data_IF_600401369452
#
_entry.id   IF_600401369452
#
_cell.length_a   1.000
_cell.length_b   1.000
_cell.length_c   1.000
_cell.angle_alpha   90.00
_cell.angle_beta   90.00
_cell.angle_gamma   90.00
#
_symmetry.space_group_name_H-M   'P 1'
#
loop_
_entity.id
_entity.type
_entity.pdbx_description
1 polymer ?
#
# COMPACT_ATOMS: atom_id res chain seq x y z
N UNK A 1 0.78 29.59 -16.08
CA UNK A 1 0.57 28.17 -17.17
C UNK A 1 0.83 27.20 -17.00
N UNK A 2 0.74 26.27 -17.60
CA UNK A 2 1.61 24.94 -17.55
C UNK A 2 2.75 24.76 -18.72
N UNK A 3 3.10 25.44 -19.59
CA UNK A 3 4.20 25.50 -19.94
C UNK A 3 5.34 26.21 -19.23
N UNK A 4 4.92 27.12 -17.84
CA UNK A 4 5.90 27.64 -16.68
C UNK A 4 6.44 26.58 -15.73
N UNK A 5 5.26 25.99 -15.39
CA UNK A 5 5.32 24.93 -14.57
C UNK A 5 6.35 24.02 -15.17
N UNK A 6 6.00 23.57 -16.13
CA UNK A 6 6.75 22.29 -16.95
C UNK A 6 8.63 22.90 -17.37
N UNK A 7 8.54 23.99 -17.67
CA UNK A 7 9.87 24.77 -17.89
C UNK A 7 10.51 24.78 -16.56
N UNK A 8 9.77 25.33 -14.95
CA UNK A 8 10.16 25.52 -13.91
C UNK A 8 11.21 24.00 -13.37
N UNK A 9 9.91 22.87 -13.98
CA UNK A 9 10.46 21.26 -13.52
C UNK A 9 11.60 21.34 -14.52
N UNK A 10 11.42 21.27 -15.56
CA UNK A 10 13.38 21.08 -16.08
C UNK A 10 14.26 21.84 -15.95
N UNK A 11 14.34 22.99 -15.33
CA UNK A 11 15.16 24.02 -15.07
C UNK A 11 15.85 23.62 -13.41
N UNK A 12 14.81 23.32 -12.75
CA UNK A 12 15.24 24.08 -11.13
C UNK A 12 15.39 22.75 -10.65
N UNK A 13 14.52 21.24 -11.19
CA UNK A 13 14.65 20.13 -10.49
C UNK A 13 15.58 18.50 -11.39
N UNK A 14 15.23 18.85 -12.92
CA UNK A 14 16.20 17.78 -13.56
C UNK A 14 17.01 18.51 -13.94
N UNK A 15 17.50 19.95 -14.37
CA UNK A 15 18.84 20.24 -14.35
C UNK A 15 19.85 20.86 -13.35
N UNK A 16 18.61 21.54 -12.05
CA UNK A 16 19.22 21.39 -10.98
C UNK A 16 19.72 20.44 -9.84
N UNK A 17 19.19 19.59 -10.44
CA UNK A 17 19.60 18.26 -9.24
C UNK A 17 18.78 18.50 -8.12
N UNK A 18 17.81 19.11 -7.98
CA UNK A 18 17.10 19.51 -6.78
C UNK A 18 15.77 18.34 -6.82
N UNK A 19 15.85 17.83 -5.59
CA UNK A 19 14.82 16.73 -5.52
C UNK A 19 13.51 17.34 -5.68
N UNK A 20 12.10 17.21 -5.90
CA UNK A 20 10.82 17.58 -6.21
C UNK A 20 10.58 16.74 -4.39
N UNK A 21 9.49 17.59 -4.24
CA UNK A 21 8.97 17.34 -3.22
C UNK A 21 7.97 16.21 -3.08
N UNK A 22 8.15 14.84 -2.57
CA UNK A 22 7.48 13.56 -2.39
C UNK A 22 6.52 14.15 -2.53
N UNK A 23 5.27 13.85 -3.35
CA UNK A 23 3.66 13.70 -3.17
C UNK A 23 3.38 12.67 -3.01
N UNK A 24 2.03 12.38 -2.33
CA UNK A 24 1.61 11.33 -2.42
C UNK A 24 1.02 9.88 -3.71
N UNK A 25 1.77 10.84 -5.40
CA UNK A 25 2.14 9.78 -5.88
C UNK A 25 2.72 8.82 -6.10
N UNK A 26 2.17 7.34 -6.63
CA UNK A 26 2.85 6.26 -6.99
C UNK A 26 3.81 6.20 -7.28
N UNK A 27 4.32 7.12 -8.36
CA UNK A 27 5.55 7.77 -8.88
C UNK A 27 6.54 7.90 -7.91
N UNK A 28 6.32 8.49 -7.10
CA UNK A 28 7.07 8.79 -5.53
C UNK A 28 7.16 7.76 -4.64
N UNK A 29 6.47 7.14 -4.74
CA UNK A 29 6.57 5.44 -4.13
C UNK A 29 7.72 4.66 -4.91
N UNK A 30 7.54 4.20 -6.14
CA UNK A 30 8.62 3.70 -7.05
C UNK A 30 9.91 4.29 -6.59
N UNK A 31 10.27 5.45 -6.82
CA UNK A 31 11.09 6.42 -6.77
C UNK A 31 12.00 6.12 -5.90
N UNK A 32 10.94 5.99 -4.24
CA UNK A 32 11.54 5.83 -2.95
C UNK A 32 12.12 4.42 -3.08
N UNK A 33 11.42 3.30 -3.44
CA UNK A 33 11.73 2.04 -3.19
C UNK A 33 12.94 1.63 -4.38
N UNK A 34 13.33 2.38 -5.62
CA UNK A 34 14.88 2.43 -6.09
C UNK A 34 15.64 3.17 -5.36
N UNK A 35 15.59 4.23 -4.95
CA UNK A 35 16.77 4.76 -4.20
C UNK A 35 16.94 4.19 -2.86
N UNK A 36 16.04 3.62 -1.99
CA UNK A 36 16.31 3.18 -0.57
C UNK A 36 16.00 1.43 -0.73
N UNK A 37 16.34 1.00 -1.81
CA UNK A 37 16.14 -0.73 -1.21
C UNK A 37 17.14 -1.28 -0.46
N UNK A 38 18.27 -0.95 -0.25
CA UNK A 38 19.18 -1.41 0.57
C UNK A 38 19.20 -0.58 2.08
N UNK A 39 19.55 -0.97 2.91
CA UNK A 39 19.91 -0.26 4.23
C UNK A 39 21.16 -0.17 4.22
N UNK A 40 22.03 0.68 5.36
CA UNK A 40 23.61 0.61 5.78
C UNK A 40 23.90 0.19 6.91
N UNK A 41 22.36 -0.13 7.65
CA UNK A 41 22.81 -0.38 9.33
C UNK A 41 22.81 0.59 10.37
N UNK A 42 22.76 1.92 9.70
CA UNK A 42 22.79 2.96 10.80
C UNK A 42 21.64 3.96 11.03
N UNK A 43 21.93 4.19 12.41
CA UNK A 43 20.27 4.77 13.14
C UNK A 43 20.69 6.36 12.87
N UNK A 44 19.24 6.56 12.47
CA UNK A 44 19.51 8.37 12.25
C UNK A 44 18.08 8.48 13.42
N UNK A 45 18.62 9.91 13.75
CA UNK A 45 17.54 10.49 15.05
C UNK A 45 17.15 11.35 13.81
N UNK A 46 15.27 11.09 14.45
CA UNK A 46 14.43 12.12 13.55
C UNK A 46 14.28 13.27 14.63
N UNK A 47 13.84 14.29 14.08
CA UNK A 47 13.03 15.46 14.76
C UNK A 47 11.70 15.41 15.15
N UNK A 48 11.93 16.48 16.34
CA UNK A 48 9.80 16.70 16.30
C UNK A 48 8.90 16.81 15.53
N UNK A 49 9.69 17.43 14.14
CA UNK A 49 8.94 17.82 12.64
C UNK A 49 8.02 16.12 12.52
N UNK A 50 8.87 15.18 12.40
CA UNK A 50 8.76 13.79 11.69
C UNK A 50 7.71 13.03 12.94
N UNK A 51 7.71 13.57 14.44
CA UNK A 51 6.71 12.87 14.92
C UNK A 51 5.58 13.28 15.34
N UNK A 52 5.04 14.42 14.78
CA UNK A 52 3.76 15.43 13.85
C UNK A 52 3.43 14.98 13.06
N UNK A 53 4.18 14.31 11.90
CA UNK A 53 4.05 13.51 10.75
C UNK A 53 3.30 12.14 11.05
N UNK A 54 3.83 11.54 12.12
CA UNK A 54 3.74 10.44 12.63
C UNK A 54 2.39 10.09 13.03
N UNK A 55 1.89 11.44 13.70
CA UNK A 55 1.01 11.53 14.23
C UNK A 55 -0.19 11.84 12.94
N UNK A 56 -0.16 12.40 12.09
CA UNK A 56 -0.76 13.01 10.84
C UNK A 56 -0.90 11.76 10.70
N UNK A 57 -0.10 10.15 10.19
CA UNK A 57 -0.23 9.74 9.41
C UNK A 57 -0.93 8.41 10.47
N UNK A 58 -0.73 8.11 12.01
CA UNK A 58 -2.11 7.44 12.65
C UNK A 58 -3.29 8.41 12.34
N UNK A 59 -3.66 9.41 12.40
CA UNK A 59 -4.40 10.10 12.23
C UNK A 59 -5.20 9.56 10.98
N UNK A 60 -4.74 9.76 10.01
CA UNK A 60 -5.33 9.50 8.47
C UNK A 60 -5.43 7.98 8.31
N UNK A 61 -4.68 6.63 9.34
CA UNK A 61 -5.31 5.49 9.57
C UNK A 61 -6.43 5.41 10.37
N UNK A 62 -6.73 5.62 11.12
CA UNK A 62 -7.71 6.00 11.89
C UNK A 62 -8.79 5.89 10.93
N UNK A 63 -8.84 7.20 10.53
CA UNK A 63 -10.47 7.78 9.54
C UNK A 63 -10.26 6.55 8.19
N UNK A 64 -9.17 5.94 7.64
CA UNK A 64 -9.46 5.10 6.32
C UNK A 64 -9.92 4.07 7.56
N UNK A 65 -9.69 3.11 8.64
CA UNK A 65 -10.21 1.87 8.85
C UNK A 65 -12.04 2.13 9.62
N UNK A 66 -12.35 3.36 10.01
CA UNK A 66 -13.71 3.34 9.67
C UNK A 66 -14.52 3.52 8.61
N UNK A 67 -13.28 4.59 7.84
CA UNK A 67 -14.47 4.67 5.65
C UNK A 67 -14.10 3.04 5.69
N UNK A 68 -13.18 2.10 6.18
CA UNK A 68 -13.27 0.89 5.49
C UNK A 68 -14.36 0.08 5.90
N UNK A 69 -14.76 0.07 7.17
CA UNK A 69 -15.70 -0.27 8.36
C UNK A 69 -17.38 -0.01 7.80
N UNK A 70 -16.80 1.22 7.50
CA UNK A 70 -18.43 1.78 6.59
C UNK A 70 -18.76 1.36 5.67
N UNK A 71 -17.71 0.92 4.63
CA UNK A 71 -17.73 0.29 2.97
C UNK A 71 -18.04 -1.07 3.33
N UNK A 72 -17.49 -1.98 4.05
CA UNK A 72 -17.83 -2.82 4.45
C UNK A 72 -19.17 -3.32 5.15
N UNK A 73 -20.00 -2.71 5.89
CA UNK A 73 -21.26 -2.47 5.73
C UNK A 73 -22.24 -2.63 5.20
N UNK A 74 -21.89 -1.44 4.12
CA UNK A 74 -22.76 -1.06 2.52
C UNK A 74 -22.60 -2.70 1.88
N UNK A 75 -21.63 -2.81 1.90
CA UNK A 75 -21.47 -3.93 0.85
C UNK A 75 -21.62 -5.38 1.83
N UNK A 76 -21.83 -5.54 2.94
CA UNK A 76 -22.53 -7.13 3.69
C UNK A 76 -24.06 -6.82 3.51
N UNK A 77 -24.92 -5.24 3.52
CA UNK A 77 -25.92 -5.11 3.37
C UNK A 77 -26.66 -5.91 2.00
N UNK A 78 -25.61 -4.81 0.57
CA UNK A 78 -25.84 -5.44 -0.49
C UNK A 78 -25.81 -7.16 -1.03
N UNK A 79 -24.96 -7.90 0.08
CA UNK A 79 -24.76 -9.60 -0.52
C UNK A 79 -25.80 -9.91 0.38
N UNK A 80 -26.45 -9.18 1.57
CA UNK A 80 -27.18 -10.22 2.42
C UNK A 80 -28.44 -9.82 1.48
N UNK A 81 -29.20 -8.74 0.30
CA UNK A 81 -30.21 -8.90 -0.29
C UNK A 81 -29.85 -9.63 -1.26
N UNK A 82 -28.78 -9.90 -1.89
CA UNK A 82 -28.55 -11.08 -2.82
C UNK A 82 -28.69 -12.33 -2.67
N UNK A 83 -28.30 -12.49 -1.36
CA UNK A 83 -28.66 -13.84 -0.45
C UNK A 83 -27.90 -15.36 -1.55
N UNK A 84 -28.34 -15.90 -2.03
CA UNK A 84 -27.70 -17.00 -3.39
C UNK A 84 -27.82 -16.29 -5.04
N UNK A 85 -28.44 -14.86 -5.14
CA UNK A 85 -28.56 -14.73 -6.16
C UNK A 85 -26.77 -14.16 -6.91
N UNK A 86 -26.44 -14.87 -8.04
CA UNK A 86 -25.12 -14.60 -8.97
C UNK A 86 -24.99 -12.95 -9.06
N UNK A 87 -26.31 -12.32 -9.83
CA UNK A 87 -26.37 -11.09 -9.96
C UNK A 87 -27.51 -10.24 -9.73
N UNK A 88 -27.24 -8.90 -9.37
CA UNK A 88 -28.05 -8.06 -8.93
C UNK A 88 -28.18 -6.84 -10.36
N UNK A 89 -29.62 -6.29 -10.20
CA UNK A 89 -29.82 -5.25 -11.39
C UNK A 89 -30.29 -4.06 -10.69
N UNK A 90 -29.98 -3.07 -10.56
CA UNK A 90 -30.73 -1.70 -10.37
C UNK A 90 -30.88 -0.59 -11.14
N UNK A 91 -31.52 0.73 -11.04
CA UNK A 91 -32.19 1.58 -12.17
C UNK A 91 -30.79 1.93 -12.85
N UNK A 92 -29.68 1.73 -12.45
CA UNK A 92 -28.47 2.49 -12.26
C UNK A 92 -27.08 1.72 -12.47
N UNK A 93 -27.62 0.64 -11.77
CA UNK A 93 -25.96 -0.41 -11.58
C UNK A 93 -26.19 -1.82 -11.88
N UNK A 94 -25.42 -2.54 -12.41
CA UNK A 94 -25.14 -4.54 -12.48
C UNK A 94 -24.42 -4.47 -11.24
N UNK A 95 -24.61 -5.90 -10.15
CA UNK A 95 -24.02 -6.14 -9.65
C UNK A 95 -23.68 -7.35 -9.74
N UNK A 96 -22.55 -7.84 -9.43
CA UNK A 96 -22.22 -9.56 -9.11
C UNK A 96 -21.70 -10.31 -8.36
N UNK A 97 -21.91 -11.18 -7.53
CA UNK A 97 -21.82 -11.53 -6.12
C UNK A 97 -21.82 -13.20 -6.27
N UNK A 98 -20.75 -13.81 -7.39
CA UNK A 98 -20.63 -14.98 -7.91
C UNK A 98 -19.56 -15.95 -6.69
N UNK A 99 -20.11 -16.83 -6.73
CA UNK A 99 -18.76 -18.28 -5.90
C UNK A 99 -17.80 -18.22 -7.18
N UNK A 100 -16.69 -18.00 -6.90
CA UNK A 100 -15.66 -18.01 -7.53
C UNK A 100 -14.38 -19.14 -7.03
N UNK A 101 -14.28 -19.91 -7.87
CA UNK A 101 -13.12 -21.13 -7.19
C UNK A 101 -11.75 -20.73 -7.85
N UNK A 102 -10.78 -20.60 -6.83
CA UNK A 102 -9.10 -20.38 -6.95
C UNK A 102 -8.45 -21.45 -6.61
N UNK A 103 -8.06 -22.19 -7.47
CA UNK A 103 -6.91 -23.16 -6.93
C UNK A 103 -5.65 -22.58 -6.80
N UNK A 104 -4.94 -22.38 -5.95
CA UNK A 104 -3.67 -21.90 -5.47
C UNK A 104 -2.88 -23.33 -4.86
N UNK A 105 -1.33 -22.98 -4.76
CA UNK A 105 -0.57 -23.95 -4.25
C UNK A 105 -0.21 -24.45 -3.15
N UNK A 106 -0.70 -24.78 -2.09
CA UNK A 106 -0.30 -25.08 -0.82
C UNK A 106 1.54 -24.70 -0.59
N UNK A 107 1.74 -23.69 -0.69
CA UNK A 107 3.12 -23.50 -0.55
C UNK A 107 4.14 -24.02 0.72
N UNK A 108 2.93 -24.20 1.81
CA UNK A 108 3.33 -24.26 2.90
C UNK A 108 3.76 -26.25 3.37
N UNK A 109 2.64 -27.24 2.51
CA UNK A 109 2.83 -28.42 2.16
C UNK A 109 3.87 -28.51 1.81
N UNK A 110 4.08 -27.86 0.54
CA UNK A 110 4.83 -28.03 -0.33
C UNK A 110 6.59 -28.24 0.32
N UNK A 111 7.00 -26.66 0.66
CA UNK A 111 7.78 -26.63 1.16
C UNK A 111 8.18 -27.92 2.73
N UNK A 112 7.43 -27.98 3.26
CA UNK A 112 7.41 -29.49 4.00
C UNK A 112 7.33 -30.70 3.51
N UNK A 113 7.06 -31.10 2.44
CA UNK A 113 6.89 -32.64 1.28
C UNK A 113 7.89 -32.48 0.39
N UNK A 114 8.22 -31.48 -0.48
CA UNK A 114 9.13 -30.98 -1.55
C UNK A 114 9.77 -29.92 -1.23
N UNK A 115 10.86 -30.06 0.12
CA UNK A 115 12.06 -28.65 0.20
C UNK A 115 12.76 -28.37 -1.37
N UNK A 116 13.10 -29.64 -2.21
CA UNK A 116 13.74 -29.19 -3.11
C UNK A 116 13.24 -28.61 -4.35
N UNK A 117 12.20 -28.88 -4.64
CA UNK A 117 11.25 -28.80 -5.54
C UNK A 117 11.15 -26.86 -5.16
N UNK A 118 10.14 -26.92 -3.53
CA UNK A 118 10.00 -25.75 -3.57
C UNK A 118 10.96 -24.58 -3.33
N UNK A 119 12.31 -24.72 -3.20
CA UNK A 119 13.56 -24.22 -3.31
C UNK A 119 13.73 -23.67 -5.05
N UNK A 120 13.67 -24.83 -5.84
CA UNK A 120 14.05 -24.58 -7.21
C UNK A 120 13.23 -23.55 -7.54
N UNK A 121 12.25 -23.87 -7.67
CA UNK A 121 10.79 -22.73 -7.68
C UNK A 121 10.58 -21.35 -6.89
N UNK A 122 11.58 -21.39 -5.82
CA UNK A 122 11.30 -19.98 -5.31
C UNK A 122 11.94 -18.95 -5.67
N UNK A 123 11.82 -17.84 -5.64
CA UNK A 123 12.57 -16.43 -6.14
C UNK A 123 12.69 -15.57 -5.13
N UNK A 124 13.51 -14.89 -4.46
CA UNK A 124 13.81 -13.97 -3.96
C UNK A 124 13.26 -12.50 -4.18
N UNK A 125 12.80 -11.88 -3.31
CA UNK A 125 12.62 -10.91 -4.13
C UNK A 125 13.06 -9.87 -2.60
N UNK A 126 13.36 -8.57 -2.91
CA UNK A 126 13.86 -7.61 -1.68
C UNK A 126 12.95 -7.00 -1.60
N UNK A 127 12.27 -6.70 -0.74
CA UNK A 127 11.79 -5.18 -0.31
C UNK A 127 11.94 -4.15 1.21
N UNK A 128 12.10 -3.25 1.35
CA UNK A 128 11.83 -2.09 2.24
C UNK A 128 10.92 -1.46 2.95
N UNK A 129 9.80 -2.40 3.77
CA UNK A 129 8.63 -1.67 4.02
C UNK A 129 8.77 -0.72 5.25
N UNK A 130 8.23 0.43 5.56
CA UNK A 130 7.97 1.48 6.61
C UNK A 130 6.76 0.32 7.56
N UNK A 131 7.90 0.61 8.65
CA UNK A 131 6.80 0.24 9.77
C UNK A 131 7.08 1.08 10.90
N UNK A 132 6.28 1.33 10.96
CA UNK A 132 6.10 2.38 12.77
C UNK A 132 5.47 1.65 13.96
N UNK A 133 6.13 1.67 15.09
CA UNK A 133 5.88 1.03 15.68
C UNK A 133 6.09 2.37 17.18
N UNK A 134 4.77 2.13 18.01
CA UNK A 134 5.13 3.48 19.20
C UNK A 134 6.19 2.93 20.31
N UNK A 135 7.28 3.61 20.52
CA UNK A 135 7.99 3.00 22.00
C UNK A 135 7.11 3.69 22.92
N UNK A 136 7.00 2.88 23.78
CA UNK A 136 5.78 3.34 25.15
C UNK A 136 7.53 4.03 25.93
N UNK A 137 7.04 5.51 26.14
CA UNK A 137 8.36 6.12 26.88
C UNK A 137 7.10 7.65 27.04
N UNK A 138 6.21 7.10 28.24
CA UNK A 138 5.47 8.08 28.87
C UNK A 138 4.14 7.80 29.66
N UNK A 139 4.15 7.73 30.92
CA UNK A 139 3.01 7.83 31.87
C UNK A 139 2.32 9.34 31.30
#
# INVERSE_FOLDING_TARGET
MIIDREKHFWEYHVLGNNPFPIDGSSAAEELLKKMYLEDNGAMTMLTEEEDELIDALEHVKAELKDLETLKKRYENELKMKMAESPVGVTSNYEISFKTHKRNTIDSKRLKEELPDIANKYSKESQSRPLKIKRTVGGN
#
